data_IF_838179227945
#
_entry.id   IF_838179227945
#
_cell.length_a   1.000
_cell.length_b   1.000
_cell.length_c   1.000
_cell.angle_alpha   90.00
_cell.angle_beta   90.00
_cell.angle_gamma   90.00
#
_symmetry.space_group_name_H-M   'P 1'
#
loop_
_entity.id
_entity.type
_entity.pdbx_description
1 polymer ?
#
# COMPACT_ATOMS: atom_id res chain seq x y z
N UNK A 1 1.49 -13.56 13.97
CA UNK A 1 0.31 -13.55 15.16
C UNK A 1 0.28 -12.46 16.09
N UNK A 2 -0.47 -11.49 16.12
CA UNK A 2 -0.31 -10.17 16.90
C UNK A 2 -0.66 -10.78 18.80
N UNK A 3 -0.07 -9.81 18.89
CA UNK A 3 0.37 -10.06 20.34
C UNK A 3 1.05 -8.43 20.89
N UNK A 4 1.13 -8.14 22.19
CA UNK A 4 1.85 -6.63 22.27
C UNK A 4 2.96 -6.65 22.22
N UNK A 5 3.82 -7.45 21.53
CA UNK A 5 5.05 -6.56 21.15
C UNK A 5 5.13 -7.11 19.34
N UNK A 6 3.96 -7.29 18.82
CA UNK A 6 3.83 -7.11 17.12
C UNK A 6 2.28 -6.86 17.29
N UNK A 7 2.17 -5.52 17.79
CA UNK A 7 0.56 -4.96 17.76
C UNK A 7 -0.10 -4.57 16.53
N UNK A 8 -1.45 -4.56 16.00
CA UNK A 8 -1.69 -4.25 14.98
C UNK A 8 -1.94 -2.47 14.89
N UNK A 9 -1.30 -2.22 13.72
CA UNK A 9 -1.00 -0.62 13.75
C UNK A 9 -2.39 -0.39 13.28
N UNK A 10 -2.51 1.33 13.18
CA UNK A 10 -3.40 2.10 12.70
C UNK A 10 -5.18 1.89 13.37
N UNK A 11 -5.04 1.43 14.91
CA UNK A 11 -6.39 0.85 15.24
C UNK A 11 -6.85 -0.20 14.61
N UNK A 12 -6.11 -1.12 14.04
CA UNK A 12 -6.46 -2.41 13.93
C UNK A 12 -6.74 -3.31 15.30
N UNK A 13 -7.27 -4.12 15.34
CA UNK A 13 -7.70 -4.80 16.21
C UNK A 13 -7.09 -6.38 16.30
N UNK A 14 -6.44 -7.06 17.19
CA UNK A 14 -6.09 -8.36 17.28
C UNK A 14 -7.49 -9.16 17.43
N UNK A 15 -7.54 -10.14 16.36
CA UNK A 15 -8.55 -11.19 16.63
C UNK A 15 -8.22 -12.43 16.83
N UNK A 16 -8.00 -13.21 17.02
CA UNK A 16 -7.51 -14.68 17.29
C UNK A 16 -6.05 -15.25 16.32
N UNK A 17 -5.03 -13.92 16.90
CA UNK A 17 -4.04 -13.61 16.62
C UNK A 17 -3.78 -13.09 15.23
N UNK A 18 -5.02 -12.25 14.67
CA UNK A 18 -4.58 -11.99 12.96
C UNK A 18 -5.23 -10.05 13.13
N UNK A 19 -4.75 -9.29 12.51
CA UNK A 19 -5.04 -8.07 12.50
C UNK A 19 -6.13 -8.11 12.42
N UNK A 20 -7.54 -7.40 12.51
CA UNK A 20 -8.88 -6.70 12.16
C UNK A 20 -8.52 -5.28 11.43
N UNK A 21 -8.05 -4.62 10.13
CA UNK A 21 -7.58 -3.49 10.37
C UNK A 21 -8.76 -2.55 9.60
N UNK A 22 -8.61 -1.61 10.40
CA UNK A 22 -9.20 -0.18 10.11
C UNK A 22 -10.10 0.11 8.18
N UNK A 23 -10.87 0.30 8.38
CA UNK A 23 -11.68 0.58 6.94
C UNK A 23 -10.85 1.12 6.07
N UNK A 24 -10.08 2.17 6.40
CA UNK A 24 -8.43 2.70 5.47
C UNK A 24 -7.41 1.60 5.47
N UNK A 25 -7.14 0.92 5.82
CA UNK A 25 -5.46 0.80 6.40
C UNK A 25 -5.86 -0.95 5.85
N UNK A 26 -4.52 -2.14 5.87
CA UNK A 26 -4.46 -2.93 5.08
C UNK A 26 -3.17 -3.48 5.65
N UNK A 27 -2.63 -4.96 5.34
CA UNK A 27 -1.49 -5.30 5.31
C UNK A 27 -1.70 -6.48 6.82
N UNK A 28 -0.73 -7.36 7.28
CA UNK A 28 -0.51 -8.28 8.05
C UNK A 28 -1.18 -7.41 9.62
N UNK A 29 -0.29 -6.43 9.33
CA UNK A 29 -0.46 -5.45 10.43
C UNK A 29 -1.10 -4.60 10.27
N UNK A 30 -2.20 -4.36 9.76
CA UNK A 30 -2.37 -2.75 9.20
C UNK A 30 -1.81 -2.07 8.96
N UNK A 31 -0.36 -1.56 8.27
CA UNK A 31 0.71 -1.32 8.32
C UNK A 31 0.61 -0.12 6.99
N UNK A 32 0.09 -0.68 5.81
CA UNK A 32 -0.22 0.14 4.85
C UNK A 32 -1.39 0.43 4.73
N UNK A 33 -2.10 1.47 3.73
CA UNK A 33 -3.04 2.44 3.90
C UNK A 33 -4.11 1.83 2.88
N UNK A 34 -5.08 1.80 2.74
CA UNK A 34 -5.75 1.17 1.91
C UNK A 34 -5.40 1.86 0.28
N UNK A 35 -5.47 3.33 0.46
CA UNK A 35 -5.32 4.23 -0.94
C UNK A 35 -4.63 3.91 -1.84
N UNK A 36 -3.16 3.40 -0.72
CA UNK A 36 -1.98 2.35 -1.97
C UNK A 36 -1.61 1.30 -2.38
N UNK A 37 -3.12 0.72 -1.41
CA UNK A 37 -3.40 -0.75 -1.78
C UNK A 37 -4.54 -0.66 -3.07
N UNK A 38 -5.47 0.21 -3.17
CA UNK A 38 -6.48 0.74 -4.31
C UNK A 38 -6.40 1.59 -5.59
N UNK A 39 -4.78 1.14 -5.58
CA UNK A 39 -4.72 1.75 -7.31
C UNK A 39 -4.87 3.17 -7.25
N UNK A 40 -4.56 4.02 -6.69
CA UNK A 40 -5.15 5.59 -6.90
C UNK A 40 -3.48 5.51 -8.07
N UNK A 41 -2.67 4.96 -7.97
CA UNK A 41 -1.57 5.02 -9.38
C UNK A 41 -1.94 5.33 -10.22
N UNK A 42 -2.89 4.02 -10.17
CA UNK A 42 -2.62 3.09 -12.20
C UNK A 42 -4.43 3.49 -12.67
N UNK A 43 -5.26 4.11 -12.02
CA UNK A 43 -6.72 4.09 -12.44
C UNK A 43 -7.42 3.17 -12.71
N UNK A 44 -6.87 1.85 -11.60
CA UNK A 44 -7.29 0.72 -12.13
C UNK A 44 -5.99 -0.25 -13.04
N UNK A 45 -5.44 0.65 -13.22
CA UNK A 45 -4.29 -0.67 -13.97
C UNK A 45 -3.06 -1.73 -13.16
N UNK A 46 -3.20 -2.65 -13.72
CA UNK A 46 -2.01 -3.79 -12.73
C UNK A 46 -0.96 -3.27 -13.09
N UNK A 47 -0.44 -2.26 -13.99
CA UNK A 47 1.15 -1.88 -14.53
C UNK A 47 1.61 -0.84 -13.44
N UNK A 48 1.07 -0.64 -12.63
CA UNK A 48 1.25 0.40 -11.54
C UNK A 48 1.30 0.11 -10.09
N UNK A 49 2.20 -0.55 -8.82
CA UNK A 49 2.60 -0.55 -7.77
C UNK A 49 2.43 0.53 -7.40
N UNK A 50 1.72 1.10 -5.80
CA UNK A 50 2.01 1.92 -4.68
C UNK A 50 3.00 1.34 -4.22
N UNK A 51 4.20 2.23 -3.90
CA UNK A 51 5.65 1.81 -2.41
C UNK A 51 5.10 2.56 -1.59
N UNK A 52 4.92 2.08 -0.36
CA UNK A 52 4.44 2.70 1.19
C UNK A 52 5.66 2.95 1.40
N UNK A 53 6.16 4.23 2.25
CA UNK A 53 7.19 4.40 3.03
C UNK A 53 6.49 4.53 4.50
N UNK A 54 6.34 4.04 5.25
CA UNK A 54 6.07 3.83 6.63
C UNK A 54 6.36 4.60 7.82
N UNK A 55 7.63 4.82 7.41
CA UNK A 55 8.42 5.81 8.10
C UNK A 55 8.23 7.57 7.93
N UNK A 56 8.68 7.61 6.63
CA UNK A 56 7.31 8.77 6.15
C UNK A 56 6.34 9.07 5.52
N UNK A 57 5.69 8.19 6.07
CA UNK A 57 4.37 7.96 5.71
C UNK A 57 3.59 8.53 4.50
N UNK A 58 4.72 8.45 3.37
CA UNK A 58 4.15 8.38 2.63
C UNK A 58 4.07 7.60 1.11
N UNK A 59 3.41 7.23 0.00
CA UNK A 59 3.64 6.22 -0.68
C UNK A 59 3.43 7.56 -2.68
N UNK A 60 4.56 6.33 -3.19
CA UNK A 60 5.04 6.76 -4.44
C UNK A 60 4.38 5.59 -5.21
N UNK A 61 3.73 6.10 -6.07
CA UNK A 61 3.59 5.17 -7.51
C UNK A 61 4.96 4.95 -8.60
N UNK A 62 4.99 3.62 -8.94
CA UNK A 62 6.35 3.01 -9.68
C UNK A 62 5.14 2.41 -10.44
N UNK A 63 6.01 2.12 -11.72
CA UNK A 63 5.50 0.52 -12.61
C UNK A 63 6.21 -0.27 -11.82
N UNK A 64 5.31 -1.62 -12.43
CA UNK A 64 6.46 -2.88 -12.05
C UNK A 64 7.16 -3.49 -12.76
N UNK A 65 6.77 -3.10 -13.92
CA UNK A 65 7.94 -2.92 -15.27
C UNK A 65 9.34 -2.34 -14.82
N UNK A 66 10.36 -2.52 -14.88
CA UNK A 66 11.61 -2.10 -14.37
C UNK A 66 12.23 -1.07 -15.76
N UNK A 67 11.55 -1.00 -16.79
CA UNK A 67 12.08 -0.53 -17.80
C UNK A 67 10.75 0.73 -17.96
N UNK A 68 10.15 0.35 -17.45
CA UNK A 68 8.36 1.98 -17.44
C UNK A 68 8.90 2.96 -16.68
N UNK A 69 8.60 3.82 -16.80
CA UNK A 69 8.84 5.42 -16.25
C UNK A 69 7.09 5.26 -15.91
N UNK A 70 7.38 5.89 -14.78
CA UNK A 70 5.81 6.00 -14.08
C UNK A 70 5.23 8.17 -14.71
N UNK A 71 4.56 7.87 -15.50
CA UNK A 71 4.10 9.19 -15.97
C UNK A 71 2.79 9.87 -14.41
N UNK A 72 3.69 10.57 -13.69
CA UNK A 72 2.19 11.25 -12.70
C UNK A 72 1.45 12.03 -13.05
N UNK A 73 1.35 12.76 -14.43
CA UNK A 73 0.31 13.64 -14.95
C UNK A 73 -0.67 12.21 -15.60
N UNK A 74 -0.10 11.49 -15.79
CA UNK A 74 -1.03 10.28 -16.90
C UNK A 74 -1.49 9.07 -16.17
N UNK A 75 -0.82 8.84 -15.19
CA UNK A 75 -0.56 7.94 -13.73
C UNK A 75 -0.48 6.29 -14.56
N UNK A 76 0.16 6.71 -15.72
CA UNK A 76 0.80 5.49 -16.37
C UNK A 76 1.71 4.93 -16.37
N UNK A 77 2.56 3.90 -17.09
CA UNK A 77 3.49 3.43 -17.31
C UNK A 77 4.01 3.37 -18.93
N UNK A 78 5.16 4.64 -18.96
CA UNK A 78 5.46 4.56 -20.26
C UNK A 78 7.10 3.83 -20.82
N UNK A 79 7.10 3.04 -21.74
CA UNK A 79 8.41 2.44 -21.58
C UNK A 79 9.87 3.73 -22.19
N UNK A 80 10.49 3.47 -22.28
CA UNK A 80 11.92 4.30 -22.89
C UNK A 80 11.74 4.27 -23.98
#
# INVERSE_FOLDING_TARGET
>A
MCNDTNPCQNGGVCQEGLCKCHEDYAGAWCETPKWCMHSRCGNGQDEVKCIWDSEKREGRCECKERYHFYMERDRSCEST
#
